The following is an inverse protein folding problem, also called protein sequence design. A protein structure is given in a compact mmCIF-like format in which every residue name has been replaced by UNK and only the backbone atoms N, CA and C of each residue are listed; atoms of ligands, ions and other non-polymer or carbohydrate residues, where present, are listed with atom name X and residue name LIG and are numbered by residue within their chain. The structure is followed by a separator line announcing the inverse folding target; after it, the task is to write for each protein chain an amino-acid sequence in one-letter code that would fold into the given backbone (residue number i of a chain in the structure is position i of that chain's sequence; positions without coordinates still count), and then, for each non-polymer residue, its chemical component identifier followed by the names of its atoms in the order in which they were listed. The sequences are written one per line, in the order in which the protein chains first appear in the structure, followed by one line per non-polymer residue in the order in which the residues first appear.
data_IF_920076540737
#
_entry.id   IF_920076540737
#
_cell.length_a   1.000
_cell.length_b   1.000
_cell.length_c   1.000
_cell.angle_alpha   90.00
_cell.angle_beta   90.00
_cell.angle_gamma   90.00
#
_symmetry.space_group_name_H-M   'P 1'
#
loop_
_entity.id
_entity.type
_entity.pdbx_description
1 polymer ?
#
# COMPACT_ATOMS: atom_id res chain seq x y z
N UNK A 1 -41.63 5.19 43.06
CA UNK A 1 -40.25 5.42 43.17
C UNK A 1 -39.53 4.37 42.99
N UNK A 2 -38.70 4.18 41.89
CA UNK A 2 -37.33 3.62 41.77
C UNK A 2 -37.29 2.35 42.06
N UNK A 3 -37.25 1.10 40.61
CA UNK A 3 -36.38 0.59 40.40
C UNK A 3 -35.78 -0.68 41.18
N UNK A 4 -35.85 -2.01 41.00
CA UNK A 4 -34.39 -2.65 41.47
C UNK A 4 -34.95 -4.24 40.69
N UNK A 5 -34.11 -4.90 39.20
CA UNK A 5 -33.64 -5.74 38.81
C UNK A 5 -34.35 -7.38 39.48
N UNK A 6 -35.30 -7.65 38.35
CA UNK A 6 -35.57 -9.10 38.04
C UNK A 6 -35.32 -9.39 37.21
N UNK A 7 -34.04 -10.04 36.78
CA UNK A 7 -33.22 -10.38 35.42
C UNK A 7 -33.60 -11.75 35.75
N UNK A 8 -34.44 -12.58 36.02
CA UNK A 8 -33.96 -14.31 36.04
C UNK A 8 -33.53 -14.71 34.84
N UNK A 9 -32.57 -15.48 34.47
CA UNK A 9 -32.08 -16.04 33.28
C UNK A 9 -33.47 -16.02 32.50
N UNK A 10 -33.14 -16.26 31.22
CA UNK A 10 -33.84 -16.22 29.84
C UNK A 10 -33.17 -16.72 29.38
N UNK A 11 -32.69 -18.29 29.69
CA UNK A 11 -32.47 -19.56 29.41
C UNK A 11 -33.41 -20.30 28.69
N UNK A 12 -33.61 -19.61 27.10
CA UNK A 12 -34.54 -20.08 26.53
C UNK A 12 -33.22 -21.27 25.85
N UNK A 13 -33.91 -22.95 26.15
CA UNK A 13 -33.35 -23.99 25.71
C UNK A 13 -33.29 -23.89 23.65
N UNK A 14 -32.10 -23.72 23.61
CA UNK A 14 -32.05 -24.26 22.07
C UNK A 14 -31.88 -25.61 22.27
N UNK A 15 -33.33 -25.59 22.33
CA UNK A 15 -32.91 -27.81 21.69
C UNK A 15 -32.62 -27.74 20.59
N UNK A 16 -31.45 -28.93 21.01
CA UNK A 16 -30.84 -29.81 19.81
C UNK A 16 -31.21 -29.37 18.54
N UNK A 17 -30.37 -28.87 18.22
CA UNK A 17 -30.04 -27.95 16.68
C UNK A 17 -29.43 -29.21 15.85
N UNK A 18 -29.26 -29.68 15.05
CA UNK A 18 -28.81 -30.51 14.35
C UNK A 18 -27.31 -30.36 13.55
N UNK A 19 -26.28 -30.23 14.24
CA UNK A 19 -25.18 -30.19 13.99
C UNK A 19 -24.84 -30.66 12.51
N UNK A 20 -24.76 -30.41 11.22
CA UNK A 20 -24.50 -30.98 10.16
C UNK A 20 -22.89 -30.64 10.03
N UNK A 21 -21.91 -31.13 10.55
CA UNK A 21 -20.23 -31.20 10.08
C UNK A 21 -20.03 -31.62 8.84
N UNK A 22 -20.02 -30.98 8.02
CA UNK A 22 -19.54 -30.99 6.76
C UNK A 22 -17.61 -31.10 6.41
N UNK A 23 -17.48 -32.07 6.12
CA UNK A 23 -16.06 -32.20 6.17
C UNK A 23 -15.60 -31.04 5.03
N UNK A 24 -14.67 -29.81 5.60
CA UNK A 24 -14.23 -29.37 4.46
C UNK A 24 -12.73 -30.17 3.97
N UNK A 25 -12.88 -30.33 2.43
CA UNK A 25 -11.72 -30.56 1.61
C UNK A 25 -11.12 -29.20 1.56
N UNK A 26 -9.84 -29.27 1.97
CA UNK A 26 -8.86 -28.25 1.78
C UNK A 26 -7.72 -28.73 1.00
N UNK A 27 -6.72 -27.80 -0.22
CA UNK A 27 -6.01 -28.57 -1.08
C UNK A 27 -5.22 -27.70 -0.11
N UNK A 28 -3.84 -28.00 0.11
CA UNK A 28 -2.35 -27.63 0.59
C UNK A 28 -2.25 -26.36 -0.08
N UNK A 29 -2.02 -25.40 0.73
CA UNK A 29 -1.86 -23.53 0.65
C UNK A 29 -0.58 -23.35 0.82
N UNK A 30 0.24 -22.76 0.13
CA UNK A 30 1.62 -22.49 0.53
C UNK A 30 1.35 -20.71 0.72
N UNK A 31 2.01 -20.61 1.78
CA UNK A 31 1.87 -19.01 1.83
C UNK A 31 3.58 -18.36 2.12
N UNK A 32 3.56 -16.80 1.18
CA UNK A 32 4.46 -16.10 1.20
C UNK A 32 4.31 -14.78 1.35
N UNK A 33 5.49 -14.26 1.89
CA UNK A 33 5.34 -12.92 2.60
C UNK A 33 5.81 -12.02 1.63
N UNK A 34 5.70 -10.39 1.72
CA UNK A 34 6.07 -9.33 1.16
C UNK A 34 7.68 -10.19 0.87
N UNK A 35 8.43 -10.08 1.53
CA UNK A 35 9.98 -10.81 1.19
C UNK A 35 9.99 -11.60 -0.35
N UNK A 36 9.00 -12.81 0.41
CA UNK A 36 9.19 -13.82 -0.58
C UNK A 36 8.72 -13.28 -2.44
N UNK A 37 7.64 -12.19 -2.15
CA UNK A 37 6.94 -11.77 -3.52
C UNK A 37 7.93 -11.21 -4.00
N UNK A 38 8.96 -10.18 -3.47
CA UNK A 38 9.80 -9.19 -3.91
C UNK A 38 11.03 -9.81 -4.74
N UNK A 39 11.33 -11.00 -3.75
CA UNK A 39 12.40 -11.52 -4.01
C UNK A 39 11.83 -12.60 -5.61
N UNK A 40 10.77 -13.31 -5.85
CA UNK A 40 10.05 -14.07 -6.64
C UNK A 40 10.18 -13.33 -7.86
N UNK A 41 9.87 -11.92 -7.97
CA UNK A 41 9.53 -11.38 -8.64
C UNK A 41 10.46 -10.44 -9.56
N UNK A 42 12.12 -10.85 -8.97
CA UNK A 42 13.54 -10.74 -9.29
C UNK A 42 13.74 -8.80 -9.06
N UNK A 43 13.10 -8.03 -7.98
CA UNK A 43 13.23 -6.83 -7.28
C UNK A 43 12.85 -5.88 -8.67
N UNK A 44 11.45 -5.98 -8.59
CA UNK A 44 11.02 -5.08 -9.83
C UNK A 44 11.65 -3.37 -9.25
N UNK A 45 11.64 -2.71 -10.46
CA UNK A 45 12.79 -1.66 -10.22
C UNK A 45 12.16 -0.57 -9.03
N UNK A 46 12.98 0.29 -8.12
CA UNK A 46 11.67 0.90 -7.49
C UNK A 46 10.91 2.07 -7.98
N UNK A 47 11.50 2.46 -9.70
CA UNK A 47 10.25 3.36 -9.88
C UNK A 47 8.78 2.80 -10.29
N UNK A 48 9.02 1.47 -11.09
CA UNK A 48 7.62 0.53 -11.44
C UNK A 48 7.45 0.01 -10.37
N UNK A 49 7.81 -0.09 -9.02
CA UNK A 49 6.92 -0.21 -7.73
C UNK A 49 5.85 0.63 -7.66
N UNK A 50 6.53 1.91 -7.46
CA UNK A 50 5.22 3.17 -7.31
C UNK A 50 5.12 4.09 -8.59
N UNK A 51 5.61 3.87 -9.91
CA UNK A 51 5.20 4.47 -10.58
C UNK A 51 3.81 4.50 -11.12
N UNK A 52 2.65 3.63 -10.62
CA UNK A 52 1.25 3.62 -11.24
C UNK A 52 0.38 4.89 -10.42
N UNK A 53 0.84 5.79 -9.68
CA UNK A 53 0.44 6.87 -9.24
C UNK A 53 0.89 8.09 -10.30
N UNK A 54 -0.29 8.33 -11.35
CA UNK A 54 0.07 9.35 -12.31
C UNK A 54 1.09 10.35 -11.59
N UNK A 55 2.25 10.59 -12.47
CA UNK A 55 3.05 11.99 -12.88
C UNK A 55 1.57 12.87 -13.36
N UNK A 56 1.22 13.60 -12.54
CA UNK A 56 1.21 15.09 -13.11
C UNK A 56 1.59 15.98 -12.98
N UNK A 57 2.17 15.63 -14.15
CA UNK A 57 3.12 17.19 -14.14
C UNK A 57 2.12 18.44 -15.00
N UNK A 58 1.91 19.27 -13.64
CA UNK A 58 1.59 20.38 -13.80
C UNK A 58 2.29 21.30 -14.92
N UNK A 59 1.81 21.16 -15.99
CA UNK A 59 2.20 22.25 -16.97
C UNK A 59 1.81 23.45 -16.86
N UNK A 60 2.42 24.65 -15.68
CA UNK A 60 1.89 25.11 -15.53
C UNK A 60 2.22 26.19 -16.28
N UNK A 61 1.92 26.74 -17.23
CA UNK A 61 2.41 27.74 -18.41
C UNK A 61 2.26 28.86 -17.80
N UNK A 62 4.07 29.43 -17.41
CA UNK A 62 4.14 30.42 -16.51
C UNK A 62 4.62 31.73 -17.68
N UNK A 63 3.35 32.60 -18.46
CA UNK A 63 3.43 33.89 -19.18
C UNK A 63 2.65 34.81 -18.56
N UNK A 64 3.84 35.49 -18.00
CA UNK A 64 3.12 37.32 -17.57
C UNK A 64 4.46 37.96 -16.93
N UNK A 65 5.40 38.68 -17.61
CA UNK A 65 5.23 39.81 -17.89
C UNK A 65 4.84 41.11 -16.66
N UNK A 66 5.90 42.03 -16.50
CA UNK A 66 5.66 43.29 -16.27
C UNK A 66 6.69 43.40 -14.85
N UNK A 67 7.93 44.26 -15.40
CA UNK A 67 8.03 45.73 -15.30
C UNK A 67 7.71 46.61 -14.04
N UNK A 68 8.76 46.75 -13.45
CA UNK A 68 8.68 47.95 -12.18
C UNK A 68 10.10 47.85 -11.70
N UNK A 69 10.92 49.13 -11.71
CA UNK A 69 12.03 49.21 -11.20
C UNK A 69 11.50 50.73 -9.85
N UNK A 70 11.66 50.87 -8.53
CA UNK A 70 12.62 51.09 -7.83
C UNK A 70 12.82 51.29 -6.59
N UNK A 71 14.06 51.90 -6.43
CA UNK A 71 14.41 52.67 -4.75
C UNK A 71 13.52 52.15 -3.71
N UNK A 72 14.48 51.76 -2.09
CA UNK A 72 14.76 52.93 -1.58
C UNK A 72 15.06 51.98 -0.15
N UNK A 73 16.15 52.74 0.75
CA UNK A 73 16.66 53.23 1.86
C UNK A 73 16.71 51.75 2.76
N UNK A 74 18.06 52.17 2.89
CA UNK A 74 18.95 51.79 4.76
C UNK A 74 17.76 51.78 5.65
N UNK A 75 18.29 50.40 6.13
CA UNK A 75 18.53 50.57 8.01
C UNK A 75 19.54 48.93 7.94
N UNK A 76 20.66 49.82 8.76
CA UNK A 76 21.53 49.56 9.73
C UNK A 76 20.98 49.52 11.12
N UNK A 77 20.83 48.44 12.05
CA UNK A 77 20.61 48.17 13.01
C UNK A 77 19.33 47.27 14.05
N UNK A 78 20.47 46.13 13.86
CA UNK A 78 20.24 45.44 15.13
C UNK A 78 20.63 43.62 14.90
N UNK A 79 21.59 43.76 15.09
CA UNK A 79 22.55 42.51 15.38
C UNK A 79 22.43 42.27 17.11
N UNK A 80 21.75 40.88 17.89
CA UNK A 80 21.76 40.94 18.69
C UNK A 80 20.34 40.75 19.33
N UNK A 81 20.05 39.78 18.96
CA UNK A 81 18.87 39.09 19.92
C UNK A 81 17.79 37.91 19.41
N UNK A 82 18.72 37.68 18.40
CA UNK A 82 18.10 36.54 17.61
C UNK A 82 18.60 35.21 17.06
N UNK A 83 19.87 35.18 17.85
CA UNK A 83 20.47 33.89 17.53
C UNK A 83 20.19 32.97 18.71
N UNK A 84 19.29 32.88 19.65
CA UNK A 84 18.71 31.98 20.76
C UNK A 84 17.77 31.23 20.63
N UNK A 85 16.87 31.52 19.80
CA UNK A 85 15.41 30.86 19.37
C UNK A 85 15.62 29.96 18.37
N UNK A 86 16.45 29.90 17.10
CA UNK A 86 16.68 29.48 16.16
C UNK A 86 17.54 27.94 16.64
N UNK A 87 18.06 27.95 17.67
CA UNK A 87 19.20 26.67 18.21
C UNK A 87 18.34 25.61 18.16
N UNK A 88 16.75 25.48 18.77
CA UNK A 88 16.25 24.73 19.28
C UNK A 88 15.40 24.05 18.85
N UNK A 89 14.91 24.38 17.56
CA UNK A 89 14.38 23.75 16.53
C UNK A 89 14.85 22.78 15.39
N UNK A 90 15.80 23.15 15.25
CA UNK A 90 16.85 22.09 14.46
C UNK A 90 17.34 20.99 14.46
N UNK A 91 17.19 20.52 15.98
CA UNK A 91 17.27 19.26 16.77
C UNK A 91 16.35 18.23 16.85
N UNK A 92 14.97 18.71 16.90
CA UNK A 92 13.51 17.68 17.04
C UNK A 92 13.74 16.84 15.27
N UNK A 93 13.45 17.88 14.88
CA UNK A 93 13.83 17.02 13.07
C UNK A 93 15.02 16.06 12.82
N UNK A 94 16.20 16.49 13.05
CA UNK A 94 17.27 15.68 13.15
C UNK A 94 17.22 14.36 13.46
N UNK A 95 16.84 14.60 15.01
CA UNK A 95 16.28 12.91 15.56
C UNK A 95 15.21 12.23 15.26
N UNK A 96 14.33 12.82 14.63
CA UNK A 96 12.93 11.87 14.31
C UNK A 96 13.48 11.08 12.87
N UNK A 97 14.36 11.63 12.08
CA UNK A 97 14.78 10.99 10.99
C UNK A 97 15.85 9.91 11.10
N UNK A 98 16.92 9.87 12.20
CA UNK A 98 17.52 8.81 12.76
C UNK A 98 17.08 7.70 13.55
N UNK A 99 15.85 7.83 14.07
CA UNK A 99 14.85 6.36 14.36
C UNK A 99 14.67 5.92 13.11
N UNK A 100 13.81 6.40 11.77
CA UNK A 100 13.45 5.40 11.22
C UNK A 100 14.49 4.89 9.71
N UNK A 101 15.43 5.78 10.32
CA UNK A 101 16.72 5.90 9.26
C UNK A 101 17.56 3.94 10.03
N UNK A 102 17.24 3.74 11.36
CA UNK A 102 17.74 2.93 12.08
C UNK A 102 16.77 1.65 11.75
N UNK A 103 15.75 1.71 12.32
CA UNK A 103 14.57 0.75 12.58
C UNK A 103 14.88 0.15 10.95
N UNK A 104 14.87 1.03 9.82
CA UNK A 104 14.85 0.37 8.68
C UNK A 104 16.52 -0.66 7.68
N UNK A 105 17.10 -0.02 8.52
CA UNK A 105 18.42 -0.58 8.40
C UNK A 105 18.51 -2.23 9.24
N UNK A 106 18.09 -2.27 10.60
CA UNK A 106 17.67 -3.11 10.95
C UNK A 106 16.65 -4.29 10.48
N UNK A 107 15.80 -3.72 9.86
CA UNK A 107 14.67 -4.53 9.34
C UNK A 107 15.65 -5.22 8.05
N UNK A 108 15.99 -4.66 7.12
CA UNK A 108 16.90 -4.85 6.27
C UNK A 108 18.11 -5.66 6.42
N UNK A 109 18.88 -5.89 7.59
CA UNK A 109 19.63 -6.83 8.25
C UNK A 109 18.94 -7.90 8.10
N UNK A 110 18.09 -8.01 9.14
CA UNK A 110 17.28 -9.42 9.55
C UNK A 110 16.82 -10.13 8.66
N UNK A 111 16.28 -9.24 7.22
CA UNK A 111 16.07 -10.34 6.03
C UNK A 111 17.30 -11.05 5.30
N UNK A 112 18.38 -9.68 5.45
CA UNK A 112 19.87 -10.78 4.58
C UNK A 112 20.42 -11.87 6.11
N UNK A 113 20.22 -11.90 7.06
CA UNK A 113 20.32 -13.03 7.75
C UNK A 113 19.59 -14.21 7.67
N UNK A 114 18.12 -13.85 6.60
CA UNK A 114 17.34 -15.06 6.84
C UNK A 114 17.79 -15.62 5.28
N UNK A 115 18.29 -14.67 4.47
CA UNK A 115 19.23 -15.44 3.46
C UNK A 115 18.44 -14.70 1.67
N UNK A 116 17.32 -13.47 2.55
CA UNK A 116 16.92 -12.77 1.03
C UNK A 116 18.70 -12.12 0.56
N UNK A 117 18.30 -11.35 -0.70
CA UNK A 117 19.21 -10.76 -1.42
C UNK A 117 19.05 -9.34 -0.68
N UNK A 118 20.55 -8.55 -1.16
CA UNK A 118 20.14 -7.34 -0.66
C UNK A 118 19.29 -6.40 -1.37
N UNK A 119 19.00 -6.40 -2.30
CA UNK A 119 18.16 -5.98 -2.96
C UNK A 119 16.88 -5.91 -2.25
N UNK A 120 16.45 -7.04 -2.06
CA UNK A 120 15.20 -7.55 -1.77
C UNK A 120 14.96 -7.22 0.05
N UNK A 121 16.16 -7.17 0.62
CA UNK A 121 16.05 -6.52 1.73
C UNK A 121 15.90 -5.20 2.06
N UNK A 122 16.91 -4.49 0.79
CA UNK A 122 16.28 -2.63 0.71
C UNK A 122 14.92 -2.40 0.37
N UNK A 123 14.42 -3.25 -0.95
CA UNK A 123 13.54 -2.86 -0.97
C UNK A 123 11.99 -3.19 -0.11
N UNK A 124 12.08 -3.86 0.02
CA UNK A 124 10.98 -3.83 1.23
C UNK A 124 10.92 -3.23 3.04
N UNK A 125 12.07 -2.98 3.02
CA UNK A 125 12.43 -2.07 3.91
C UNK A 125 12.02 -0.84 3.65
N UNK A 126 12.01 -0.57 2.25
CA UNK A 126 11.39 0.88 1.87
C UNK A 126 9.47 0.94 1.50
N UNK A 127 9.15 -0.48 2.08
CA UNK A 127 7.76 -0.55 1.79
C UNK A 127 7.21 -0.02 2.84
N UNK A 128 6.25 0.75 3.05
CA UNK A 128 5.44 1.40 4.06
C UNK A 128 4.33 0.81 4.14
N UNK A 129 3.56 0.51 5.57
CA UNK A 129 2.60 -0.45 5.54
C UNK A 129 1.13 0.17 5.40
N UNK A 130 1.11 1.66 5.07
CA UNK A 130 -0.24 2.34 4.64
C UNK A 130 0.02 2.24 2.69
N UNK A 131 0.95 1.78 1.92
CA UNK A 131 0.53 2.25 0.77
C UNK A 131 0.75 0.60 0.09
N UNK A 132 0.02 0.93 -0.77
CA UNK A 132 -0.26 -0.64 -1.60
C UNK A 132 1.11 -0.24 -3.12
N UNK A 133 1.89 -1.37 -3.15
CA UNK A 133 2.83 -1.58 -4.04
C UNK A 133 1.93 -2.07 -5.81
N UNK A 134 1.48 -1.37 -6.18
CA UNK A 134 0.74 -1.46 -7.52
C UNK A 134 1.86 -1.93 -8.55
N UNK A 135 3.04 -1.51 -8.26
CA UNK A 135 3.71 -2.37 -9.45
C UNK A 135 4.11 -3.97 -9.02
N UNK A 136 4.34 -4.03 -7.70
CA UNK A 136 4.69 -5.38 -7.42
C UNK A 136 3.48 -6.17 -7.36
N UNK A 137 2.14 -6.16 -7.49
CA UNK A 137 1.33 -6.47 -7.51
C UNK A 137 1.03 -7.26 -9.04
N UNK A 138 1.19 -6.03 -9.92
CA UNK A 138 1.23 -6.48 -11.74
C UNK A 138 2.72 -7.54 -11.78
N UNK A 139 3.72 -7.00 -11.17
CA UNK A 139 4.91 -8.24 -11.54
C UNK A 139 4.50 -9.20 -11.08
N UNK A 140 4.01 -9.60 -9.99
CA UNK A 140 3.49 -10.97 -9.42
C UNK A 140 2.54 -11.60 -10.54
N UNK A 141 1.40 -10.69 -10.79
CA UNK A 141 0.37 -11.39 -11.78
C UNK A 141 1.32 -12.34 -12.94
N UNK A 142 2.21 -10.95 -13.65
CA UNK A 142 2.80 -11.62 -14.66
C UNK A 142 3.67 -12.89 -14.42
N UNK A 143 4.28 -13.02 -13.35
CA UNK A 143 5.35 -13.68 -12.68
C UNK A 143 4.39 -15.36 -12.22
N UNK A 144 2.86 -15.37 -11.69
CA UNK A 144 2.64 -16.55 -11.58
C UNK A 144 2.06 -17.15 -13.00
N UNK A 145 1.49 -16.12 -13.92
CA UNK A 145 1.29 -16.43 -15.69
C UNK A 145 1.98 -17.04 -16.12
N UNK A 146 3.29 -17.17 -16.14
CA UNK A 146 4.47 -17.49 -16.47
C UNK A 146 4.88 -18.65 -15.74
N UNK A 147 4.97 -18.75 -14.59
CA UNK A 147 5.30 -20.07 -13.63
C UNK A 147 4.72 -20.95 -13.09
N UNK A 148 3.68 -20.13 -13.09
CA UNK A 148 2.13 -21.62 -11.86
C UNK A 148 1.15 -22.04 -12.81
N UNK A 149 1.09 -22.29 -13.71
CA UNK A 149 0.00 -23.25 -14.67
C UNK A 149 -1.21 -22.19 -14.93
N UNK A 150 -1.99 -23.39 -15.27
CA UNK A 150 -3.46 -22.69 -15.81
C UNK A 150 -3.98 -23.06 -14.44
N UNK A 151 -4.66 -21.43 -13.83
CA UNK A 151 -5.56 -21.09 -12.63
C UNK A 151 -5.97 -19.54 -12.63
N UNK A 152 -7.14 -19.33 -12.05
CA UNK A 152 -7.67 -18.00 -11.83
C UNK A 152 -6.86 -17.54 -10.50
N UNK A 153 -6.40 -16.34 -10.70
CA UNK A 153 -5.93 -15.24 -9.35
C UNK A 153 -6.40 -14.41 -8.59
N UNK A 154 -7.63 -14.26 -7.68
CA UNK A 154 -7.56 -13.69 -6.64
C UNK A 154 -7.04 -12.43 -6.20
N UNK A 155 -7.10 -11.36 -6.43
CA UNK A 155 -6.28 -10.01 -5.88
C UNK A 155 -7.42 -9.20 -4.80
N UNK A 156 -7.11 -9.42 -3.37
CA UNK A 156 -7.90 -8.34 -2.10
C UNK A 156 -7.23 -6.99 -2.16
N UNK A 157 -8.10 -6.04 -2.63
CA UNK A 157 -7.87 -4.31 -2.34
C UNK A 157 -8.42 -3.70 -1.61
N UNK A 158 -8.45 -2.91 -0.60
CA UNK A 158 -9.14 -1.93 0.53
C UNK A 158 -10.25 -1.35 0.04
N UNK A 159 -10.24 -1.23 -1.67
CA UNK A 159 -11.43 0.51 -2.20
C UNK A 159 -11.42 -0.30 -3.69
N UNK A 160 -12.29 0.66 -4.21
CA UNK A 160 -12.20 0.70 -5.33
C UNK A 160 -11.55 1.16 -6.24
N UNK A 161 -10.85 2.47 -5.96
CA UNK A 161 -9.93 3.20 -6.68
C UNK A 161 -8.78 2.64 -7.10
N UNK A 162 -8.38 1.67 -5.59
CA UNK A 162 -7.14 0.37 -5.74
C UNK A 162 -7.69 -0.58 -6.85
N UNK A 163 -8.61 -1.22 -6.86
CA UNK A 163 -9.28 -1.86 -7.89
C UNK A 163 -9.11 -1.70 -9.29
N UNK A 164 -9.54 -0.43 -9.21
CA UNK A 164 -9.26 0.55 -10.72
C UNK A 164 -8.00 0.77 -11.23
N UNK A 165 -7.00 1.49 -10.22
CA UNK A 165 -5.25 1.21 -10.90
C UNK A 165 -4.71 0.01 -10.99
N UNK A 166 -4.81 -1.05 -10.32
CA UNK A 166 -4.80 -2.34 -10.55
C UNK A 166 -4.96 -2.99 -12.05
N UNK A 167 -6.33 -2.61 -12.04
CA UNK A 167 -6.98 -2.91 -13.34
C UNK A 167 -6.53 -2.31 -14.88
N UNK A 168 -6.46 -1.19 -14.52
CA UNK A 168 -5.72 -0.35 -15.17
C UNK A 168 -4.22 -0.69 -15.98
N UNK A 169 -3.30 -1.47 -14.42
CA UNK A 169 -2.07 -1.71 -14.87
C UNK A 169 -1.96 -2.41 -15.48
N UNK A 170 -2.97 -3.47 -15.31
CA UNK A 170 -3.02 -4.86 -15.51
C UNK A 170 -3.64 -4.78 -17.06
N UNK A 171 -4.13 -4.19 -17.15
CA UNK A 171 -4.99 -3.29 -18.62
C UNK A 171 -3.74 -3.46 -20.05
N UNK A 172 -2.79 -2.69 -19.09
CA UNK A 172 -1.86 -2.30 -20.23
C UNK A 172 -0.65 -3.03 -20.65
N UNK A 173 -0.34 -4.19 -19.30
CA UNK A 173 0.17 -4.87 -19.80
C UNK A 173 0.35 -5.80 -21.62
N UNK A 174 1.79 -6.78 -21.79
CA UNK A 174 1.41 -6.75 -23.50
C UNK A 174 0.63 -8.43 -23.33
N UNK A 175 0.36 -8.93 -22.28
CA UNK A 175 -0.21 -9.91 -21.95
C UNK A 175 -1.50 -9.86 -21.47
N UNK A 176 -2.43 -8.70 -21.11
CA UNK A 176 -3.95 -8.42 -20.96
C UNK A 176 -4.98 -8.96 -21.59
N UNK A 177 -4.64 -9.06 -22.80
CA UNK A 177 -5.61 -10.05 -23.67
C UNK A 177 -5.87 -11.44 -23.74
N UNK A 178 -4.44 -11.94 -22.93
CA UNK A 178 -5.02 -13.25 -22.51
C UNK A 178 -5.40 -13.29 -21.54
N UNK A 179 -5.69 -12.25 -20.77
CA UNK A 179 -6.82 -12.50 -18.98
C UNK A 179 -7.68 -12.04 -19.21
N UNK A 180 -8.57 -12.57 -18.02
CA UNK A 180 -10.10 -11.75 -18.22
C UNK A 180 -10.02 -11.36 -16.60
N UNK A 181 -9.72 -9.94 -17.07
CA UNK A 181 -10.29 -9.14 -15.73
C UNK A 181 -11.53 -8.77 -15.36
N UNK A 182 -11.71 -9.50 -14.59
CA UNK A 182 -12.86 -8.78 -13.86
C UNK A 182 -12.65 -8.10 -11.97
N UNK A 183 -13.05 -6.79 -12.29
CA UNK A 183 -13.33 -6.00 -10.58
C UNK A 183 -14.18 -6.48 -9.88
N UNK A 184 -14.43 -6.83 -8.71
CA UNK A 184 -15.18 -7.44 -8.02
C UNK A 184 -15.55 -5.93 -6.83
N UNK A 185 -16.74 -5.85 -7.01
CA UNK A 185 -16.76 -5.11 -5.69
C UNK A 185 -18.08 -5.24 -5.13
N UNK A 186 -18.41 -4.74 -3.60
CA UNK A 186 -19.75 -5.36 -2.89
C UNK A 186 -20.83 -3.67 -3.61
N UNK A 187 -20.46 -3.18 -4.23
CA UNK A 187 -21.64 -2.41 -4.69
C UNK A 187 -21.60 -2.38 -6.29
N UNK A 188 -21.27 -3.35 -7.16
CA UNK A 188 -21.33 -3.56 -8.23
C UNK A 188 -22.61 -4.15 -8.51
N UNK A 189 -23.43 -3.76 -9.58
CA UNK A 189 -25.30 -3.87 -9.43
C UNK A 189 -25.07 -5.56 -9.60
N UNK A 190 -26.13 -6.32 -9.11
CA UNK A 190 -25.87 -7.71 -9.33
C UNK A 190 -26.26 -8.24 -10.48
N UNK A 191 -26.54 -7.69 -11.59
CA UNK A 191 -27.20 -7.57 -12.93
C UNK A 191 -25.25 -8.11 -13.67
N UNK A 192 -24.02 -7.69 -13.35
CA UNK A 192 -22.81 -7.26 -13.66
C UNK A 192 -21.47 -8.59 -12.67
N UNK A 193 -22.56 -8.82 -11.74
CA UNK A 193 -21.88 -10.26 -11.08
C UNK A 193 -22.04 -11.35 -11.66
N UNK A 194 -23.54 -11.69 -12.42
CA UNK A 194 -23.60 -13.16 -12.39
C UNK A 194 -23.07 -13.07 -13.75
N UNK A 195 -21.72 -12.34 -14.79
CA UNK A 195 -20.54 -12.87 -15.98
C UNK A 195 -19.69 -13.60 -15.13
N UNK A 196 -19.49 -13.81 -13.67
CA UNK A 196 -18.04 -14.26 -13.61
C UNK A 196 -18.31 -15.79 -12.48
N UNK A 197 -19.70 -16.08 -12.86
CA UNK A 197 -19.62 -17.67 -12.47
C UNK A 197 -20.15 -18.56 -13.85
#
# INVERSE_FOLDING_TARGET
SSSSSSSSSSSRVVRDVPVLHIPGFTYDVREMFLEDAVETTGCVRKEDVFAAGGRNTRSGNDHHRGGGKSHDRGYKRKERQDQDRSRQDDNDETQRGKAGDLERLERAQALTERGFSDATAALVSDFSADEIPFGLVTALVNHIDHNMGPGAILIFLPGWDDITKVHDALDKEPRSRSWSLIPLHGMIPTRDQRAIF
#
